data_IF_871618340751
#
_entry.id   IF_871618340751
#
_cell.length_a   1.000
_cell.length_b   1.000
_cell.length_c   1.000
_cell.angle_alpha   90.00
_cell.angle_beta   90.00
_cell.angle_gamma   90.00
#
_symmetry.space_group_name_H-M   'P 1'
#
loop_
_entity.id
_entity.type
_entity.pdbx_description
1 polymer ?
#
# COMPACT_ATOMS: atom_id res chain seq x y z
N UNK A 1 29.32 -14.50 2.79
CA UNK A 1 27.73 -15.09 2.80
C UNK A 1 27.85 -15.00 1.57
N UNK A 2 26.88 -15.62 1.13
CA UNK A 2 26.02 -15.16 -0.79
C UNK A 2 25.72 -14.05 -0.44
N UNK A 3 25.93 -13.04 -1.12
CA UNK A 3 25.06 -12.04 -1.58
C UNK A 3 23.20 -12.47 -1.81
N UNK A 4 22.52 -11.47 -1.16
CA UNK A 4 20.96 -11.93 -1.69
C UNK A 4 21.00 -11.81 -3.10
N UNK A 5 19.81 -12.44 -3.54
CA UNK A 5 19.92 -12.19 -5.15
C UNK A 5 18.35 -11.43 -5.44
N UNK A 6 18.41 -10.33 -6.17
CA UNK A 6 17.07 -9.57 -6.59
C UNK A 6 17.30 -9.91 -8.41
N UNK A 7 15.97 -10.70 -9.09
CA UNK A 7 15.54 -10.82 -10.22
C UNK A 7 15.20 -9.39 -10.84
N UNK A 8 15.30 -8.66 -11.55
CA UNK A 8 14.67 -8.00 -12.75
C UNK A 8 14.33 -8.44 -14.17
N UNK A 9 13.44 -8.77 -14.59
CA UNK A 9 13.29 -9.26 -15.97
C UNK A 9 12.09 -7.95 -16.53
N UNK A 10 12.37 -7.96 -17.71
CA UNK A 10 11.41 -7.15 -18.32
C UNK A 10 10.24 -7.92 -19.15
N UNK A 11 8.81 -7.34 -19.27
CA UNK A 11 7.71 -7.60 -19.82
C UNK A 11 8.17 -7.37 -21.29
N UNK A 12 7.13 -7.14 -22.19
CA UNK A 12 6.02 -6.54 -23.06
C UNK A 12 4.94 -6.06 -22.60
N UNK A 13 5.19 -4.56 -23.21
CA UNK A 13 4.00 -3.73 -23.03
C UNK A 13 2.50 -4.44 -22.77
N UNK A 14 2.02 -4.13 -21.98
CA UNK A 14 0.64 -4.64 -21.75
C UNK A 14 0.27 -6.54 -22.00
N UNK A 15 1.37 -6.81 -21.48
CA UNK A 15 1.82 -8.51 -21.75
C UNK A 15 -0.02 -9.04 -21.76
N UNK A 16 0.35 -10.06 -21.88
CA UNK A 16 -1.14 -11.24 -21.72
C UNK A 16 -0.67 -12.14 -21.09
N UNK A 17 -1.75 -13.27 -20.27
CA UNK A 17 -1.34 -13.87 -19.32
C UNK A 17 -0.11 -14.86 -19.67
N UNK A 18 0.14 -15.37 -20.93
CA UNK A 18 1.29 -16.33 -20.99
C UNK A 18 2.60 -15.83 -20.97
N UNK A 19 2.76 -14.41 -21.19
CA UNK A 19 4.06 -13.58 -21.75
C UNK A 19 4.09 -13.38 -19.75
N UNK A 20 2.95 -12.77 -19.06
CA UNK A 20 3.35 -12.71 -17.78
C UNK A 20 3.55 -13.88 -16.94
N UNK A 21 3.21 -15.02 -16.91
CA UNK A 21 3.56 -16.13 -16.51
C UNK A 21 4.79 -16.71 -16.53
N UNK A 22 5.10 -16.61 -18.08
CA UNK A 22 6.62 -16.68 -18.44
C UNK A 22 7.79 -15.84 -17.76
N UNK A 23 7.43 -14.44 -17.82
CA UNK A 23 8.32 -13.96 -17.02
C UNK A 23 8.00 -14.15 -15.85
N UNK A 24 7.34 -14.01 -15.01
CA UNK A 24 7.26 -14.32 -13.41
C UNK A 24 7.91 -15.76 -13.14
N UNK A 25 8.25 -16.99 -14.04
CA UNK A 25 8.89 -18.23 -13.89
C UNK A 25 9.94 -17.80 -14.13
N UNK A 26 10.76 -16.83 -14.97
CA UNK A 26 11.87 -16.53 -15.45
C UNK A 26 12.87 -15.67 -14.11
N UNK A 27 12.28 -14.57 -13.38
CA UNK A 27 12.45 -14.13 -12.51
C UNK A 27 12.47 -15.07 -11.36
N UNK A 28 11.87 -15.99 -10.90
CA UNK A 28 11.80 -16.89 -10.31
C UNK A 28 13.18 -18.10 -10.03
N UNK A 29 13.29 -18.65 -11.52
CA UNK A 29 14.50 -18.94 -11.87
C UNK A 29 15.84 -18.37 -11.72
N UNK A 30 15.93 -17.20 -11.86
CA UNK A 30 17.38 -16.51 -11.85
C UNK A 30 17.50 -16.18 -10.73
N UNK A 31 16.40 -16.26 -9.37
CA UNK A 31 16.86 -16.06 -7.78
C UNK A 31 16.94 -17.58 -7.37
N UNK A 32 17.07 -18.97 -8.27
CA UNK A 32 17.19 -20.07 -7.86
C UNK A 32 16.11 -21.10 -7.73
N UNK A 33 14.84 -20.58 -8.19
CA UNK A 33 13.89 -21.16 -8.18
C UNK A 33 13.33 -21.18 -6.52
N UNK A 34 12.01 -21.87 -6.18
CA UNK A 34 10.92 -22.37 -4.78
C UNK A 34 11.10 -23.00 -4.45
N UNK A 35 11.57 -24.62 -4.96
CA UNK A 35 11.42 -25.56 -4.08
C UNK A 35 12.54 -25.63 -3.04
N UNK A 36 13.07 -25.22 -2.72
CA UNK A 36 13.52 -24.70 -1.38
C UNK A 36 12.76 -24.39 -0.55
N UNK A 37 11.83 -23.45 -0.56
CA UNK A 37 10.92 -22.35 0.50
C UNK A 37 9.23 -23.07 0.19
N UNK A 38 8.97 -23.90 -0.93
CA UNK A 38 7.70 -24.34 -1.04
C UNK A 38 8.05 -25.92 -1.34
N UNK A 39 7.29 -26.50 -0.48
CA UNK A 39 7.04 -28.07 -0.21
C UNK A 39 5.67 -28.68 -1.19
N UNK A 40 5.44 -30.16 -1.23
CA UNK A 40 4.43 -30.74 -1.92
C UNK A 40 3.32 -30.38 0.19
N UNK A 41 2.01 -30.11 -0.62
CA UNK A 41 0.79 -30.38 0.75
C UNK A 41 1.30 -28.77 1.01
N UNK A 42 2.03 -28.08 1.02
CA UNK A 42 1.95 -26.91 1.79
C UNK A 42 0.77 -25.67 1.11
N UNK A 43 0.33 -25.10 2.55
CA UNK A 43 -0.74 -23.71 2.31
C UNK A 43 0.39 -22.44 1.88
N UNK A 44 0.46 -22.13 0.82
CA UNK A 44 0.78 -21.34 0.01
C UNK A 44 -0.05 -19.84 -0.01
N UNK A 45 0.08 -18.46 0.78
CA UNK A 45 -0.17 -17.07 1.08
C UNK A 45 0.29 -16.40 0.39
N UNK A 46 -0.52 -15.72 -1.13
CA UNK A 46 0.09 -15.20 -1.92
C UNK A 46 -0.89 -13.76 -1.74
N UNK A 47 -0.09 -12.85 -1.21
CA UNK A 47 -0.80 -11.42 -0.82
C UNK A 47 -0.52 -9.93 -2.02
N UNK A 48 -1.44 -9.82 -2.55
CA UNK A 48 -1.45 -8.71 -3.60
C UNK A 48 -2.16 -7.66 -2.94
N UNK A 49 -1.45 -6.38 -3.67
CA UNK A 49 -2.13 -5.05 -3.36
C UNK A 49 -3.30 -5.04 -3.48
N UNK A 50 -4.27 -5.04 -2.85
CA UNK A 50 -5.78 -4.23 -2.43
C UNK A 50 -5.40 -3.22 -1.65
N UNK A 51 -5.80 -2.39 -2.35
CA UNK A 51 -5.77 -1.02 -1.86
C UNK A 51 -7.62 0.27 -1.23
N UNK A 52 -7.75 -0.31 -2.79
CA UNK A 52 -9.08 0.72 -3.38
C UNK A 52 -9.58 -0.13 -4.94
N UNK A 53 -11.13 0.34 -5.11
CA UNK A 53 -11.29 -0.39 -6.20
C UNK A 53 -10.28 0.62 -7.01
N UNK A 54 -10.32 -0.08 -8.37
CA UNK A 54 -9.21 0.98 -9.39
C UNK A 54 -10.27 1.49 -10.14
N UNK A 55 -10.12 2.85 -10.71
CA UNK A 55 -10.61 3.53 -11.36
C UNK A 55 -10.72 2.86 -13.08
N UNK A 56 -9.43 2.02 -13.18
CA UNK A 56 -8.66 1.31 -14.22
C UNK A 56 -8.01 0.83 -14.07
N UNK A 57 -8.05 -0.31 -15.07
CA UNK A 57 -6.82 -1.29 -14.44
C UNK A 57 -5.41 -0.88 -14.63
N UNK A 58 -5.03 0.02 -15.32
CA UNK A 58 -3.65 0.98 -15.96
C UNK A 58 -3.45 1.47 -15.03
N UNK A 59 -4.56 2.35 -13.84
CA UNK A 59 -3.91 3.25 -12.76
C UNK A 59 -2.91 2.86 -12.15
N UNK A 60 -2.34 1.57 -11.99
CA UNK A 60 -0.98 1.21 -11.18
C UNK A 60 -1.33 1.09 -9.52
N UNK A 61 -2.63 1.07 -9.19
CA UNK A 61 -3.08 1.34 -7.97
C UNK A 61 -3.26 -0.19 -7.19
N UNK A 62 -3.08 -0.65 -7.69
CA UNK A 62 -2.93 -2.42 -7.33
C UNK A 62 -2.54 -3.69 -7.95
N UNK A 63 -2.01 -4.81 -7.23
CA UNK A 63 -1.38 -5.73 -8.49
C UNK A 63 -1.97 -6.23 -9.11
N UNK A 64 -1.68 -6.75 -10.78
CA UNK A 64 -3.12 -6.99 -11.58
C UNK A 64 -3.30 -8.65 -11.07
N UNK A 65 -4.16 -9.28 -11.50
CA UNK A 65 -4.58 -10.62 -11.11
C UNK A 65 -3.61 -11.68 -11.48
N UNK A 66 -3.09 -11.34 -12.68
CA UNK A 66 -2.51 -11.97 -13.49
C UNK A 66 -0.97 -12.67 -13.01
N UNK A 67 -0.51 -11.54 -12.03
CA UNK A 67 0.66 -12.20 -11.14
C UNK A 67 0.59 -12.95 -10.27
N UNK A 68 -0.30 -12.71 -9.08
CA UNK A 68 -1.07 -13.58 -8.46
C UNK A 68 -1.60 -15.50 -9.15
N UNK A 69 -2.39 -14.96 -10.24
CA UNK A 69 -2.59 -16.28 -10.97
C UNK A 69 -1.30 -17.07 -11.39
N UNK A 70 -0.06 -16.23 -11.97
CA UNK A 70 0.99 -17.14 -12.50
C UNK A 70 1.57 -17.78 -11.32
N UNK A 71 1.54 -17.39 -10.05
CA UNK A 71 2.33 -17.58 -8.98
C UNK A 71 1.39 -18.82 -8.54
N UNK A 72 0.12 -18.64 -8.36
CA UNK A 72 -0.70 -19.99 -8.01
C UNK A 72 -0.50 -20.94 -8.93
N UNK A 73 -0.26 -20.96 -10.24
CA UNK A 73 -0.45 -22.22 -10.98
C UNK A 73 1.34 -22.51 -10.99
N UNK A 74 1.89 -22.01 -10.86
CA UNK A 74 3.79 -22.39 -10.15
C UNK A 74 3.27 -23.34 -8.78
N UNK A 75 2.62 -22.86 -7.76
CA UNK A 75 2.32 -23.14 -6.51
C UNK A 75 2.13 -24.85 -6.97
N UNK A 76 0.24 -24.75 -7.68
CA UNK A 76 0.16 -25.83 -8.17
C UNK A 76 0.86 -26.93 -8.61
N UNK A 77 1.47 -26.66 -9.65
CA UNK A 77 2.43 -27.30 -10.34
C UNK A 77 3.60 -27.96 -9.06
N UNK A 78 3.55 -27.68 -8.33
CA UNK A 78 4.60 -28.07 -7.24
C UNK A 78 3.78 -29.11 -6.04
N UNK A 79 2.61 -29.24 -6.49
CA UNK A 79 1.45 -30.10 -5.20
C UNK A 79 1.18 -29.28 -4.21
N UNK A 80 1.34 -28.36 -4.20
CA UNK A 80 1.03 -26.72 -2.80
C UNK A 80 0.29 -26.56 -3.34
N UNK A 81 -1.10 -25.62 -2.39
CA UNK A 81 -1.68 -24.95 -2.06
C UNK A 81 -2.08 -23.71 -1.88
N UNK A 82 -2.34 -22.87 -3.47
CA UNK A 82 -2.40 -21.89 -3.07
C UNK A 82 -3.72 -20.66 -2.81
N UNK A 83 -2.90 -19.98 -2.03
CA UNK A 83 -4.26 -18.90 -1.68
C UNK A 83 -4.23 -17.26 -1.96
N UNK A 84 -4.89 -16.49 -2.83
CA UNK A 84 -4.89 -15.30 -2.93
C UNK A 84 -5.71 -14.75 -2.01
N UNK A 85 -4.65 -13.99 -1.03
CA UNK A 85 -5.32 -12.92 -0.05
C UNK A 85 -5.23 -11.69 0.49
N UNK A 86 -6.25 -10.79 0.97
CA UNK A 86 -5.81 -9.62 1.15
C UNK A 86 -6.90 -8.87 2.14
N UNK A 87 -6.84 -7.85 2.92
CA UNK A 87 -7.77 -7.00 3.63
C UNK A 87 -7.55 -5.50 3.13
N UNK A 88 -7.67 -4.87 2.20
CA UNK A 88 -7.86 -3.54 1.66
C UNK A 88 -7.45 -2.35 2.22
N UNK A 89 -7.83 -1.11 2.12
CA UNK A 89 -7.47 -0.62 2.91
C UNK A 89 -8.42 -0.01 3.64
N UNK A 90 -7.93 0.57 5.04
CA UNK A 90 -9.19 1.14 6.07
C UNK A 90 -10.19 1.66 5.58
N UNK A 91 -11.59 1.21 6.09
CA UNK A 91 -13.01 1.63 5.56
C UNK A 91 -13.48 1.51 4.07
N UNK A 92 -12.29 0.74 3.15
CA UNK A 92 -12.69 0.30 2.13
C UNK A 92 -13.65 -1.36 2.13
N UNK A 93 -14.57 -1.39 1.66
CA UNK A 93 -14.71 -2.62 1.19
C UNK A 93 -14.18 -3.71 0.14
N UNK A 94 -13.61 -4.49 0.47
CA UNK A 94 -12.92 -5.23 -0.33
C UNK A 94 -13.10 -6.40 -1.04
N UNK A 95 -14.56 -6.67 -0.75
CA UNK A 95 -15.52 -7.45 -1.82
C UNK A 95 -15.63 -6.73 -3.32
N UNK A 96 -15.67 -5.15 -3.14
CA UNK A 96 -15.74 -4.49 -4.55
C UNK A 96 -14.31 -4.91 -4.97
N UNK A 97 -12.98 -4.58 -4.15
CA UNK A 97 -12.02 -4.29 -4.97
C UNK A 97 -12.28 -5.86 -5.55
N UNK A 98 -12.60 -7.07 -5.07
CA UNK A 98 -12.13 -8.09 -5.92
C UNK A 98 -13.10 -8.15 -7.16
N UNK A 99 -14.46 -7.71 -7.20
CA UNK A 99 -15.65 -7.38 -8.15
C UNK A 99 -15.13 -6.78 -9.01
N UNK A 100 -14.06 -5.71 -8.95
CA UNK A 100 -14.20 -4.60 -9.86
C UNK A 100 -12.69 -4.59 -10.56
N UNK A 101 -11.94 -5.31 -10.38
CA UNK A 101 -10.70 -6.00 -10.65
C UNK A 101 -9.72 -6.80 -11.21
N UNK A 102 -10.30 -7.80 -11.80
CA UNK A 102 -10.15 -9.08 -12.27
C UNK A 102 -9.82 -10.03 -11.42
N UNK A 103 -10.01 -9.84 -10.12
CA UNK A 103 -9.73 -11.20 -8.88
C UNK A 103 -10.96 -11.83 -9.18
N UNK A 104 -12.45 -11.21 -9.28
CA UNK A 104 -13.66 -12.17 -9.05
C UNK A 104 -13.41 -13.04 -10.36
N UNK A 105 -13.05 -13.14 -11.63
CA UNK A 105 -12.68 -13.56 -12.65
C UNK A 105 -12.05 -14.71 -12.58
N UNK A 106 -10.77 -14.64 -11.40
CA UNK A 106 -9.69 -15.95 -10.88
C UNK A 106 -10.93 -16.31 -10.18
N UNK A 107 -11.87 -15.76 -9.30
CA UNK A 107 -12.30 -16.78 -8.04
C UNK A 107 -13.27 -17.35 -8.91
N UNK A 108 -13.90 -17.13 -9.98
CA UNK A 108 -15.00 -18.05 -10.98
C UNK A 108 -14.29 -18.85 -11.72
N UNK A 109 -13.02 -19.19 -11.78
CA UNK A 109 -12.31 -20.09 -12.83
C UNK A 109 -11.31 -20.99 -11.76
N UNK A 110 -11.99 -20.81 -10.08
CA UNK A 110 -12.09 -21.60 -9.36
C UNK A 110 -10.34 -21.52 -8.27
N UNK A 111 -9.96 -20.07 -8.71
CA UNK A 111 -8.75 -19.94 -7.49
C UNK A 111 -9.48 -19.55 -6.22
N UNK A 112 -8.59 -19.54 -5.50
CA UNK A 112 -9.10 -19.24 -3.83
C UNK A 112 -8.89 -17.74 -3.36
N UNK A 113 -9.82 -17.41 -3.88
CA UNK A 113 -9.19 -15.60 -4.00
C UNK A 113 -10.37 -15.14 -2.86
N UNK A 114 -9.60 -14.81 -1.95
CA UNK A 114 -10.28 -14.62 -0.42
C UNK A 114 -10.26 -12.99 0.34
N UNK A 115 -11.19 -12.12 0.25
CA UNK A 115 -11.11 -11.51 1.48
C UNK A 115 -10.91 -11.58 3.02
N UNK A 116 -9.99 -11.34 3.45
CA UNK A 116 -9.35 -11.76 4.62
C UNK A 116 -10.36 -10.77 5.67
N UNK A 117 -10.98 -9.51 5.43
CA UNK A 117 -12.31 -8.77 6.08
C UNK A 117 -13.09 -9.92 6.69
N UNK A 118 -13.19 -11.21 5.96
CA UNK A 118 -14.41 -11.96 6.68
C UNK A 118 -14.15 -13.53 6.61
N UNK A 119 -12.65 -13.34 7.00
CA UNK A 119 -12.22 -14.90 8.05
C UNK A 119 -11.69 -14.31 9.42
N UNK A 120 -11.82 -14.95 10.24
CA UNK A 120 -11.44 -15.31 11.48
C UNK A 120 -9.82 -14.22 11.69
N UNK A 121 -9.84 -13.55 13.13
CA UNK A 121 -8.28 -13.08 13.75
C UNK A 121 -7.89 -13.69 14.16
N UNK A 122 -6.52 -13.20 14.30
CA UNK A 122 -5.62 -13.91 15.82
C UNK A 122 -4.22 -12.87 15.95
N UNK A 123 -4.13 -12.81 17.12
CA UNK A 123 -3.13 -12.07 17.61
C UNK A 123 -1.78 -12.82 17.30
N UNK A 124 -0.89 -12.58 16.12
CA UNK A 124 0.43 -12.89 15.81
C UNK A 124 1.24 -12.43 16.89
N UNK A 125 2.25 -13.69 17.45
CA UNK A 125 3.12 -13.02 18.52
C UNK A 125 4.20 -12.31 17.28
N UNK A 126 4.66 -11.43 18.05
CA UNK A 126 6.00 -10.95 17.67
C UNK A 126 7.18 -11.08 18.43
N UNK A 127 8.02 -11.83 18.22
CA UNK A 127 9.12 -11.94 18.63
C UNK A 127 10.51 -10.83 18.92
N UNK A 128 10.30 -10.75 19.72
CA UNK A 128 11.40 -9.57 20.44
C UNK A 128 10.88 -7.80 19.18
N UNK A 129 9.39 -7.72 19.47
CA UNK A 129 8.51 -6.71 18.92
C UNK A 129 8.84 -5.21 19.72
N UNK A 130 9.09 -4.14 18.69
CA UNK A 130 9.82 -3.05 19.51
C UNK A 130 8.55 -2.35 20.22
N UNK A 131 7.25 -2.20 19.18
CA UNK A 131 6.57 -1.08 19.49
C UNK A 131 5.10 -2.28 19.91
N UNK A 132 5.20 -3.83 19.51
CA UNK A 132 3.88 -4.46 19.52
C UNK A 132 4.82 -6.09 20.05
N UNK A 133 4.03 -6.16 20.86
CA UNK A 133 3.91 -7.78 21.60
C UNK A 133 3.43 -9.00 20.70
N UNK A 134 2.25 -8.17 19.92
CA UNK A 134 1.20 -9.17 19.09
C UNK A 134 0.81 -7.95 18.25
N UNK A 135 0.81 -8.67 16.88
CA UNK A 135 -0.13 -8.24 16.21
C UNK A 135 -1.73 -8.62 15.28
N UNK A 136 -2.78 -7.98 15.22
CA UNK A 136 -3.82 -8.13 14.95
C UNK A 136 -4.08 -9.00 13.73
N UNK A 137 -3.95 -10.21 13.07
CA UNK A 137 -3.86 -10.45 11.91
C UNK A 137 -4.99 -11.44 11.36
N UNK A 138 -4.86 -12.34 10.92
CA UNK A 138 -5.94 -13.09 10.23
C UNK A 138 -5.47 -14.98 10.08
N UNK A 139 -6.20 -15.83 11.16
CA UNK A 139 -6.12 -17.44 10.83
C UNK A 139 -4.96 -17.58 9.76
N UNK A 140 -5.91 -17.58 8.56
CA UNK A 140 -5.08 -17.90 7.55
C UNK A 140 -3.70 -17.75 7.25
N UNK A 141 -3.50 -16.25 7.47
CA UNK A 141 -1.57 -16.17 7.82
C UNK A 141 -1.09 -16.39 9.00
N UNK A 142 -1.90 -16.93 10.03
CA UNK A 142 -0.99 -17.93 10.79
C UNK A 142 -1.10 -19.10 10.64
N UNK A 143 -2.16 -20.24 9.63
CA UNK A 143 -2.18 -21.18 8.82
C UNK A 143 -0.92 -21.40 7.84
N UNK A 144 -0.76 -20.80 7.42
CA UNK A 144 0.14 -20.63 6.10
C UNK A 144 1.22 -21.15 6.51
N UNK A 145 1.81 -22.13 5.63
CA UNK A 145 3.42 -22.81 5.86
C UNK A 145 3.99 -21.56 4.99
N UNK A 146 3.92 -20.92 3.96
CA UNK A 146 4.91 -20.11 2.82
C UNK A 146 3.94 -18.88 2.70
N UNK A 147 4.12 -17.34 2.88
CA UNK A 147 3.28 -16.31 2.79
C UNK A 147 4.51 -15.65 1.40
N UNK A 148 3.77 -15.40 0.47
CA UNK A 148 4.76 -14.72 -0.20
C UNK A 148 3.88 -13.11 -0.79
N UNK A 149 4.68 -11.87 -1.11
CA UNK A 149 4.52 -10.71 -0.87
C UNK A 149 4.54 -10.44 -2.11
N UNK A 150 3.12 -9.91 -2.91
CA UNK A 150 3.22 -9.35 -4.29
C UNK A 150 2.72 -8.27 -4.44
N UNK A 151 3.77 -7.11 -4.10
CA UNK A 151 3.52 -5.77 -4.32
C UNK A 151 3.02 -5.27 -5.36
N UNK A 152 2.78 -4.23 -5.26
CA UNK A 152 2.47 -3.19 -6.35
C UNK A 152 3.33 -1.94 -6.21
N UNK A 153 4.66 -1.96 -7.13
CA UNK A 153 5.75 -0.63 -6.91
C UNK A 153 4.98 0.69 -7.16
N UNK A 154 5.06 1.35 -5.82
CA UNK A 154 4.73 2.95 -6.30
C UNK A 154 5.24 3.63 -4.88
N UNK A 155 5.01 4.59 -5.47
CA UNK A 155 5.22 6.06 -4.20
C UNK A 155 4.31 5.97 -3.45
N UNK A 156 4.54 6.80 -2.05
CA UNK A 156 3.87 6.63 -0.81
C UNK A 156 4.06 8.42 -0.49
N UNK A 157 2.91 9.02 0.30
CA UNK A 157 2.72 10.09 1.12
C UNK A 157 3.51 10.16 2.41
N UNK A 158 3.43 8.90 2.90
CA UNK A 158 3.83 8.49 4.25
C UNK A 158 5.39 7.60 4.23
N UNK A 159 5.54 6.77 3.46
CA UNK A 159 6.64 5.95 3.36
C UNK A 159 7.44 6.17 2.58
N UNK A 160 7.32 6.65 1.74
CA UNK A 160 8.01 7.14 0.52
C UNK A 160 7.52 6.15 -0.90
N UNK A 161 7.93 5.31 -0.22
CA UNK A 161 7.41 4.05 -1.58
C UNK A 161 6.80 2.85 -0.93
N UNK A 162 5.91 2.30 -1.68
CA UNK A 162 5.26 1.15 -1.67
C UNK A 162 6.18 0.20 -2.05
N UNK A 163 6.36 -0.54 -1.51
CA UNK A 163 6.74 -2.50 -1.89
C UNK A 163 6.42 -3.22 -0.77
N UNK A 164 7.53 -4.25 -0.83
CA UNK A 164 7.15 -5.51 -0.43
C UNK A 164 7.08 -5.85 1.46
N UNK A 165 7.60 -4.76 2.20
CA UNK A 165 7.84 -4.69 3.50
C UNK A 165 6.31 -3.84 3.90
N UNK A 166 6.10 -2.95 3.60
CA UNK A 166 4.97 -1.47 3.47
C UNK A 166 3.57 -2.65 3.28
N UNK A 167 3.41 -3.67 2.30
CA UNK A 167 2.76 -3.81 1.85
C UNK A 167 1.85 -5.16 2.50
N UNK A 168 2.56 -5.59 3.76
CA UNK A 168 2.21 -6.63 4.72
C UNK A 168 1.42 -6.50 5.38
N UNK A 169 0.46 -4.58 5.56
CA UNK A 169 -0.67 -4.43 6.25
C UNK A 169 -1.63 -4.64 6.02
N UNK A 170 -1.66 -5.25 4.49
CA UNK A 170 -2.71 -5.95 3.96
C UNK A 170 -2.94 -7.25 4.68
N UNK A 171 -2.29 -7.93 5.85
CA UNK A 171 -2.06 -9.06 6.37
C UNK A 171 -3.16 -8.48 7.38
N UNK A 172 -3.25 -7.29 7.93
CA UNK A 172 -3.62 -7.06 9.37
C UNK A 172 -5.64 -6.81 9.16
N UNK A 173 -5.70 -6.91 10.22
CA UNK A 173 -7.15 -6.05 10.79
C UNK A 173 -7.38 -4.65 10.60
N UNK A 174 -8.76 -4.01 10.11
CA UNK A 174 -8.74 -2.63 10.08
C UNK A 174 -8.20 -1.67 11.35
N UNK A 175 -8.35 -2.91 12.93
CA UNK A 175 -8.19 -1.84 14.18
C UNK A 175 -6.38 -2.08 14.29
N UNK A 176 -5.83 -3.29 13.85
CA UNK A 176 -4.21 -3.59 13.77
C UNK A 176 -3.66 -2.71 12.69
N UNK A 177 -4.10 -2.49 12.06
CA UNK A 177 -3.52 -1.23 10.79
C UNK A 177 -4.20 0.12 11.40
N UNK A 178 -5.00 0.26 12.36
CA UNK A 178 -4.67 1.84 12.86
C UNK A 178 -4.03 1.81 14.02
N UNK A 179 -4.16 0.47 15.13
CA UNK A 179 -2.57 0.66 15.97
C UNK A 179 -1.28 0.65 15.51
N UNK A 180 -0.61 0.36 14.31
CA UNK A 180 0.30 0.89 13.24
C UNK A 180 0.67 2.32 13.46
N UNK A 181 -0.34 2.67 13.35
CA UNK A 181 -0.26 4.30 13.06
C UNK A 181 -0.01 5.12 14.70
N UNK A 182 -0.93 4.37 15.21
CA UNK A 182 -1.13 5.53 16.49
C UNK A 182 -0.17 5.28 17.39
N UNK A 183 0.93 4.15 17.96
CA UNK A 183 1.72 3.54 18.22
C UNK A 183 3.45 3.58 17.44
N UNK A 184 3.51 3.55 16.07
CA UNK A 184 4.69 3.99 15.61
C UNK A 184 4.80 2.89 14.04
N UNK A 185 4.42 3.86 12.99
CA UNK A 185 4.12 2.85 11.87
C UNK A 185 5.46 2.68 11.45
N UNK A 186 6.38 3.04 11.38
CA UNK A 186 7.77 2.44 10.74
C UNK A 186 8.45 0.92 11.79
N UNK A 187 8.49 1.19 12.79
CA UNK A 187 8.84 0.33 13.26
C UNK A 187 7.72 -0.81 13.86
N UNK A 188 6.61 -0.44 13.78
CA UNK A 188 5.08 -1.57 13.55
C UNK A 188 5.41 -2.12 12.25
N UNK A 189 5.74 -1.71 11.49
CA UNK A 189 5.07 -2.20 9.88
C UNK A 189 6.41 -3.54 10.02
N UNK A 190 7.82 -3.20 10.75
CA UNK A 190 8.88 -4.08 10.76
C UNK A 190 8.52 -5.11 11.64
N UNK A 191 7.57 -5.31 12.93
CA UNK A 191 7.36 -5.94 13.44
C UNK A 191 6.45 -6.56 12.99
N UNK A 192 6.05 -6.32 12.46
CA UNK A 192 5.01 -7.46 11.75
C UNK A 192 5.59 -8.30 9.83
N UNK A 193 6.93 -7.85 9.73
CA UNK A 193 7.51 -8.45 9.13
C UNK A 193 8.15 -9.37 10.03
N UNK A 194 8.37 -9.28 10.50
CA UNK A 194 9.36 -10.09 11.66
C UNK A 194 8.33 -10.96 12.46
N UNK A 195 7.17 -10.79 12.32
CA UNK A 195 5.98 -11.64 12.76
C UNK A 195 5.55 -12.80 11.79
N UNK A 196 5.29 -12.09 10.60
CA UNK A 196 4.86 -13.14 9.52
C UNK A 196 6.13 -14.10 8.57
N UNK A 197 7.19 -13.34 8.43
CA UNK A 197 8.19 -13.53 7.74
C UNK A 197 8.18 -14.33 6.36
N UNK A 198 7.66 -13.47 5.63
CA UNK A 198 7.18 -13.74 4.36
C UNK A 198 8.55 -14.39 3.63
N UNK A 199 8.54 -15.43 2.79
CA UNK A 199 9.86 -16.20 2.27
C UNK A 199 10.08 -15.56 1.20
N UNK A 200 9.06 -15.26 -0.08
CA UNK A 200 9.31 -14.89 -1.21
C UNK A 200 8.52 -13.40 -1.64
N UNK A 201 9.05 -12.26 -1.92
CA UNK A 201 8.20 -11.20 -2.81
C UNK A 201 8.49 -11.17 -4.46
N UNK A 202 7.23 -11.07 -4.82
CA UNK A 202 7.23 -10.75 -6.36
C UNK A 202 6.88 -9.31 -6.88
N UNK A 203 7.69 -8.64 -7.58
CA UNK A 203 6.86 -7.15 -7.74
C UNK A 203 6.17 -7.14 -8.61
N UNK A 204 5.02 -6.35 -8.85
CA UNK A 204 4.58 -6.05 -9.96
C UNK A 204 5.09 -4.65 -10.69
N UNK A 205 5.53 -4.54 -11.07
CA UNK A 205 6.18 -3.22 -11.54
C UNK A 205 5.65 -3.39 -12.94
N UNK A 206 5.09 -3.88 -13.63
CA UNK A 206 4.60 -3.25 -15.35
C UNK A 206 3.88 -2.09 -15.50
N UNK A 207 3.02 -1.79 -14.53
CA UNK A 207 2.38 -0.67 -14.80
C UNK A 207 2.40 0.18 -13.10
N UNK A 208 3.36 1.00 -12.64
CA UNK A 208 3.69 1.32 -11.62
C UNK A 208 2.71 2.96 -11.25
N UNK A 209 3.37 3.79 -9.72
CA UNK A 209 2.04 4.52 -9.73
C UNK A 209 3.48 5.19 -8.65
N UNK A 210 3.47 6.83 -9.49
CA UNK A 210 4.48 8.02 -9.06
C UNK A 210 3.77 9.09 -8.57
N UNK A 211 4.08 9.60 -8.00
CA UNK A 211 3.63 11.38 -7.37
C UNK A 211 2.93 10.99 -5.92
N UNK A 212 1.20 11.45 -5.88
CA UNK A 212 0.38 11.44 -4.97
C UNK A 212 0.24 9.62 -4.60
N UNK A 213 0.96 8.70 -4.85
CA UNK A 213 0.26 7.12 -4.24
C UNK A 213 -0.10 7.46 -2.78
N UNK A 214 -1.39 6.73 -2.12
CA UNK A 214 -1.02 5.16 -2.63
C UNK A 214 -2.09 5.09 -3.37
N UNK A 215 -2.92 5.73 -4.04
CA UNK A 215 -3.89 5.85 -4.58
C UNK A 215 -4.45 6.82 -5.42
N UNK A 216 -3.33 7.93 -5.31
CA UNK A 216 -4.08 9.17 -6.54
C UNK A 216 -2.50 9.43 -7.75
N UNK A 217 -1.48 8.84 -7.25
CA UNK A 217 -0.40 9.25 -7.97
C UNK A 217 -0.75 8.96 -9.59
N UNK A 218 -0.32 9.04 -10.48
CA UNK A 218 0.14 8.90 -12.02
C UNK A 218 0.76 7.28 -12.55
N UNK A 219 0.24 6.63 -13.25
CA UNK A 219 0.38 5.95 -13.96
C UNK A 219 1.93 6.00 -14.66
N UNK A 220 2.82 4.91 -14.41
CA UNK A 220 4.65 4.75 -14.97
C UNK A 220 4.20 3.40 -15.46
N UNK A 221 4.04 3.29 -16.82
CA UNK A 221 4.83 1.82 -17.82
C UNK A 221 5.85 1.89 -17.76
N UNK A 222 6.68 0.82 -16.65
CA UNK A 222 8.22 -0.30 -16.58
C UNK A 222 8.25 -1.15 -17.54
N UNK A 223 7.23 -1.80 -17.30
CA UNK A 223 7.13 -3.45 -17.86
C UNK A 223 8.20 -4.03 -17.61
N UNK A 224 8.04 -4.11 -15.81
CA UNK A 224 9.07 -5.14 -14.97
C UNK A 224 8.44 -5.76 -14.07
N UNK A 225 8.79 -7.09 -14.37
CA UNK A 225 8.38 -7.91 -12.76
C UNK A 225 9.78 -8.23 -12.08
N UNK A 226 9.78 -7.94 -10.86
CA UNK A 226 11.18 -8.04 -9.98
C UNK A 226 10.69 -9.57 -9.36
N UNK A 227 11.35 -10.39 -8.86
CA UNK A 227 11.35 -11.19 -7.45
C UNK A 227 12.87 -11.13 -6.55
N UNK A 228 12.37 -11.73 -5.40
CA UNK A 228 13.92 -11.94 -4.64
C UNK A 228 13.17 -12.33 -3.33
N UNK A 229 14.00 -13.64 -2.96
CA UNK A 229 13.99 -13.96 -0.84
C UNK A 229 14.01 -12.99 -0.04
N UNK A 230 14.80 -11.90 -0.17
CA UNK A 230 15.13 -10.72 0.71
C UNK A 230 14.08 -9.63 0.51
N UNK A 231 13.08 -9.65 1.37
CA UNK A 231 12.21 -8.39 0.89
C UNK A 231 12.77 -7.21 1.08
N UNK A 232 14.09 -6.91 2.37
CA UNK A 232 15.09 -6.09 2.10
C UNK A 232 15.49 -5.78 1.12
N UNK A 233 15.94 -6.65 0.46
CA UNK A 233 17.31 -6.35 -0.49
C UNK A 233 16.12 -6.10 -1.61
N UNK A 234 14.57 -6.64 -2.00
CA UNK A 234 14.29 -6.46 -2.95
C UNK A 234 13.41 -4.51 -2.60
N UNK A 235 13.16 -4.31 -1.95
CA UNK A 235 13.05 -3.13 -1.34
C UNK A 235 13.61 -2.03 -1.27
N UNK A 236 15.46 -2.44 -1.08
CA UNK A 236 16.67 -1.71 -1.10
C UNK A 236 16.14 -1.52 -2.99
N UNK A 237 16.42 -2.80 -4.11
CA UNK A 237 16.50 -2.37 -5.52
C UNK A 237 15.36 -2.07 -5.62
N UNK A 238 14.28 -1.78 -5.91
CA UNK A 238 13.02 -1.26 -5.55
C UNK A 238 13.39 0.07 -5.43
N UNK A 239 13.84 0.79 -4.44
CA UNK A 239 13.87 2.37 -4.14
C UNK A 239 15.31 2.83 -4.78
N UNK A 240 16.17 2.66 -5.41
CA UNK A 240 17.17 2.40 -6.26
C UNK A 240 16.54 2.74 -7.77
N UNK A 241 15.58 2.21 -8.29
CA UNK A 241 14.62 1.81 -9.61
C UNK A 241 14.37 2.92 -9.67
N UNK A 242 13.19 3.34 -8.13
CA UNK A 242 12.42 4.45 -9.02
C UNK A 242 13.50 5.92 -8.59
N UNK A 243 14.56 6.06 -8.46
CA UNK A 243 15.23 6.73 -8.67
C UNK A 243 15.50 7.37 -6.76
N UNK A 244 15.35 6.91 -5.80
CA UNK A 244 15.57 7.14 -4.47
C UNK A 244 16.85 6.03 -3.75
N UNK A 245 17.62 6.71 -2.85
CA UNK A 245 18.56 5.81 -2.76
C UNK A 245 17.51 5.20 -1.25
N UNK A 246 18.19 3.83 -1.04
CA UNK A 246 17.82 2.73 0.26
C UNK A 246 17.82 3.59 1.74
N UNK A 247 18.60 4.51 1.91
CA UNK A 247 18.27 5.34 2.96
C UNK A 247 17.05 6.08 3.30
N UNK A 248 16.57 6.74 1.92
CA UNK A 248 15.61 7.37 1.66
C UNK A 248 14.50 6.87 2.54
N UNK A 249 14.28 4.99 2.55
CA UNK A 249 13.38 4.32 2.85
C UNK A 249 13.30 3.96 4.37
N UNK A 250 12.61 4.59 4.82
CA UNK A 250 13.14 4.39 6.81
C UNK A 250 12.49 3.00 7.02
N UNK A 251 11.54 2.50 6.28
CA UNK A 251 11.06 1.11 6.79
C UNK A 251 12.27 -0.09 6.27
N UNK A 252 13.21 0.32 5.29
CA UNK A 252 13.89 -1.11 4.94
C UNK A 252 15.60 -0.55 5.39
N UNK A 253 15.38 0.58 6.02
CA UNK A 253 16.56 0.78 6.94
C UNK A 253 16.06 0.50 8.37
N UNK A 254 15.11 0.43 9.36
CA UNK A 254 14.71 -0.53 10.19
C UNK A 254 15.03 -1.49 10.11
N UNK A 255 14.38 -2.11 9.30
CA UNK A 255 14.55 -3.65 8.80
C UNK A 255 15.74 -4.35 8.74
N UNK A 256 16.49 -3.39 7.81
CA UNK A 256 17.92 -3.53 8.15
C UNK A 256 18.64 -3.91 9.10
N UNK A 257 18.53 -2.95 9.98
CA UNK A 257 19.22 -2.83 10.85
C UNK A 257 18.67 -3.73 12.43
N UNK A 258 17.42 -4.25 12.01
CA UNK A 258 16.76 -5.56 12.82
C UNK A 258 17.49 -6.74 12.15
N UNK A 259 17.97 -6.81 11.48
CA UNK A 259 18.98 -7.95 10.23
C UNK A 259 17.39 -9.19 10.15
N UNK A 260 16.66 -8.31 9.34
CA UNK A 260 15.59 -8.96 9.27
C UNK A 260 16.15 -9.26 7.23
N UNK A 261 17.66 -8.84 6.94
CA UNK A 261 17.41 -8.96 5.35
C UNK A 261 18.64 -7.97 5.36
N UNK A 262 18.89 -7.67 3.74
CA UNK A 262 19.88 -7.22 3.34
C UNK A 262 19.53 -5.32 2.51
N UNK A 263 20.40 -4.71 3.21
CA UNK A 263 19.81 -3.07 2.30
C UNK A 263 20.99 -2.52 1.72
N UNK A 264 22.45 -2.90 1.98
CA UNK A 264 23.55 -2.32 1.33
C UNK A 264 23.69 -3.16 -0.23
N UNK A 265 23.14 -2.38 -0.94
CA UNK A 265 23.67 -2.57 -2.92
C UNK A 265 25.00 -3.98 -2.94
N UNK A 266 25.92 -3.46 -2.25
CA UNK A 266 26.92 -4.25 -2.65
C UNK A 266 26.99 -5.71 -2.31
N UNK A 267 25.75 -6.30 -1.37
CA UNK A 267 25.79 -7.03 -0.65
C UNK A 267 24.67 -7.98 -1.62
N UNK A 268 24.06 -7.53 -2.46
CA UNK A 268 22.50 -7.68 -2.90
C UNK A 268 23.33 -7.41 -4.43
N UNK A 269 23.04 -9.29 -5.10
CA UNK A 269 23.30 -9.16 -6.70
C UNK A 269 22.23 -9.57 -7.48
N UNK A 270 21.81 -7.87 -8.34
CA UNK A 270 20.63 -7.77 -9.09
C UNK A 270 21.00 -8.83 -10.32
N UNK A 271 20.10 -9.66 -10.69
CA UNK A 271 19.99 -10.50 -11.95
C UNK A 271 19.37 -10.52 -12.97
N UNK A 272 18.99 -10.69 -14.37
CA UNK A 272 18.59 -10.59 -15.05
C UNK A 272 19.00 -9.00 -15.83
N UNK A 273 18.07 -8.25 -16.11
CA UNK A 273 18.59 -6.24 -16.58
C UNK A 273 19.16 -6.14 -15.79
N UNK A 274 19.87 -5.24 -15.75
CA UNK A 274 20.96 -4.30 -15.32
C UNK A 274 20.00 -3.35 -15.08
N UNK A 275 20.19 -2.77 -13.10
CA UNK A 275 19.43 -2.22 -12.78
C UNK A 275 19.19 -0.78 -13.50
N UNK A 276 20.75 0.02 -13.47
CA UNK A 276 20.86 1.06 -14.61
C UNK A 276 20.23 1.30 -15.85
N UNK A 277 19.78 -0.17 -16.62
CA UNK A 277 19.71 0.06 -17.54
C UNK A 277 18.04 0.40 -17.71
N UNK A 278 16.99 0.23 -16.52
CA UNK A 278 15.66 0.29 -16.18
C UNK A 278 15.52 1.04 -15.49
N UNK A 279 16.37 1.91 -14.40
CA UNK A 279 15.69 2.60 -13.61
C UNK A 279 14.98 3.99 -14.58
N UNK A 280 14.62 4.38 -13.43
CA UNK A 280 13.47 5.47 -13.57
C UNK A 280 13.34 6.32 -12.86
N UNK A 281 13.93 7.34 -12.85
CA UNK A 281 13.32 8.18 -11.31
C UNK A 281 11.74 8.46 -11.23
N UNK A 282 11.03 8.37 -10.06
CA UNK A 282 9.59 8.52 -10.03
C UNK A 282 9.71 10.00 -9.47
N UNK A 283 8.42 11.12 -9.88
CA UNK A 283 7.95 11.97 -9.01
C UNK A 283 7.35 11.60 -7.56
N UNK A 284 8.81 12.12 -6.88
CA UNK A 284 8.08 11.60 -5.67
C UNK A 284 6.57 12.71 -4.98
N UNK A 285 5.90 11.77 -3.81
CA UNK A 285 4.38 12.37 -3.74
C UNK A 285 4.96 13.82 -2.96
N UNK A 286 6.00 14.13 -2.13
CA UNK A 286 6.37 15.83 -1.67
C UNK A 286 6.29 16.56 -3.35
N UNK A 287 6.56 15.87 -4.32
CA UNK A 287 6.96 17.30 -5.38
C UNK A 287 5.40 17.24 -6.05
N UNK A 288 4.35 16.47 -5.67
CA UNK A 288 3.45 16.16 -6.82
C UNK A 288 1.49 16.84 -5.75
N UNK A 289 2.04 17.85 -4.59
CA UNK A 289 1.03 18.04 -4.08
C UNK A 289 0.01 18.59 -4.64
N UNK A 290 -1.52 18.24 -5.00
CA UNK A 290 -2.75 18.71 -5.44
C UNK A 290 -2.61 20.41 -5.23
N UNK A 291 -2.33 20.82 -4.08
CA UNK A 291 -2.27 22.60 -2.94
C UNK A 291 -1.18 22.56 -2.92
N UNK A 292 -0.45 22.41 -3.95
CA UNK A 292 1.66 23.15 -3.55
C UNK A 292 1.43 24.54 -4.13
N UNK A 293 0.57 25.09 -5.01
CA UNK A 293 0.51 26.48 -5.49
C UNK A 293 -0.85 26.95 -4.40
N UNK A 294 -1.23 26.83 -3.55
CA UNK A 294 -2.17 27.15 -3.00
C UNK A 294 -1.37 28.11 -1.71
N UNK A 295 -1.35 29.15 -1.86
CA UNK A 295 -0.70 30.23 -0.69
C UNK A 295 -1.61 30.08 0.67
N UNK A 296 -1.30 30.45 1.52
CA UNK A 296 -2.17 30.32 3.16
C UNK A 296 -3.03 29.20 3.11
N UNK A 297 -2.69 27.66 2.64
CA UNK A 297 -3.62 26.72 2.99
C UNK A 297 -2.56 25.67 4.03
N UNK A 298 -2.84 25.21 4.69
CA UNK A 298 -1.91 24.19 5.39
C UNK A 298 -2.88 22.73 5.54
N UNK A 299 -2.25 21.73 5.47
CA UNK A 299 -2.57 20.27 5.86
C UNK A 299 -1.61 19.71 6.82
N UNK A 300 -2.01 19.64 7.71
CA UNK A 300 -1.22 19.06 9.05
C UNK A 300 -1.98 17.76 9.28
N UNK A 301 -0.98 16.49 9.50
CA UNK A 301 -0.81 15.15 9.85
C UNK A 301 -0.66 14.83 11.11
N UNK A 302 -1.30 15.04 12.28
CA UNK A 302 -0.68 14.30 13.40
C UNK A 302 0.03 12.56 13.30
N UNK A 303 0.27 12.21 14.13
CA UNK A 303 0.69 10.91 14.50
C UNK A 303 -0.31 9.83 13.65
N UNK A 304 -1.27 9.82 14.48
CA UNK A 304 -2.18 9.28 14.66
C UNK A 304 -3.32 8.52 12.73
N UNK A 305 -2.41 9.80 12.02
CA UNK A 305 -3.30 9.63 10.63
C UNK A 305 -3.16 8.83 10.33
N UNK A 306 -3.73 7.68 10.01
CA UNK A 306 -3.79 6.21 8.71
C UNK A 306 -3.91 6.61 7.60
N UNK A 307 -3.18 5.68 6.60
CA UNK A 307 -3.91 5.89 5.39
C UNK A 307 -5.09 5.95 4.54
N UNK A 308 -6.21 5.13 5.37
CA UNK A 308 -7.24 5.89 5.04
C UNK A 308 -8.13 7.44 5.45
N UNK A 309 -7.59 7.81 6.30
CA UNK A 309 -7.42 9.24 6.65
C UNK A 309 -7.20 9.95 5.37
N UNK A 310 -6.03 9.92 5.53
CA UNK A 310 -5.10 10.76 4.39
C UNK A 310 -5.78 10.59 3.22
N UNK A 311 -5.60 9.14 2.86
CA UNK A 311 -6.50 8.88 1.55
C UNK A 311 -7.88 9.83 0.77
N UNK A 312 -8.73 9.83 2.48
CA UNK A 312 -9.70 10.92 2.37
C UNK A 312 -9.50 12.48 2.16
N UNK A 313 -8.87 12.87 2.84
CA UNK A 313 -8.13 14.57 2.56
C UNK A 313 -7.94 14.47 1.23
N UNK A 314 -6.94 13.52 0.91
CA UNK A 314 -6.54 13.95 -0.41
C UNK A 314 -7.36 13.87 -1.67
N UNK A 315 -8.11 12.16 -1.10
CA UNK A 315 -8.96 12.72 -2.38
C UNK A 315 -10.59 13.97 -2.01
N UNK A 316 -10.40 14.65 -1.06
CA UNK A 316 -11.15 15.65 -0.94
C UNK A 316 -10.44 16.74 -1.53
N UNK A 317 -9.34 16.83 -1.31
CA UNK A 317 -8.96 17.71 -2.25
C UNK A 317 -8.58 17.89 -3.65
N UNK A 318 -8.63 16.65 -4.44
CA UNK A 318 -8.77 16.60 -5.66
C UNK A 318 -10.06 16.76 -6.39
N UNK A 319 -11.09 16.09 -5.52
CA UNK A 319 -12.49 16.42 -5.65
C UNK A 319 -12.58 17.93 -5.96
N UNK A 320 -12.02 18.55 -4.68
CA UNK A 320 -11.80 20.09 -5.02
C UNK A 320 -11.02 20.86 -5.91
N UNK A 321 -9.88 19.94 -6.48
CA UNK A 321 -8.99 21.14 -7.75
C UNK A 321 -10.03 20.52 -8.79
N UNK A 322 -10.59 19.45 -9.31
CA UNK A 322 -11.59 19.23 -10.40
C UNK A 322 -12.81 19.88 -10.21
N UNK A 323 -13.26 19.97 -9.27
CA UNK A 323 -14.19 21.00 -8.86
C UNK A 323 -14.10 22.85 -9.50
N UNK A 324 -12.53 22.56 -9.62
CA UNK A 324 -12.22 24.18 -9.40
C UNK A 324 -12.94 25.44 -7.81
N UNK A 325 -12.60 24.22 -7.13
CA UNK A 325 -12.73 24.90 -5.64
C UNK A 325 -11.64 25.58 -4.87
N UNK A 326 -10.53 24.93 -5.33
CA UNK A 326 -9.01 25.44 -4.44
C UNK A 326 -9.18 26.52 -4.37
N UNK A 327 -9.71 27.93 -4.74
CA UNK A 327 -9.71 29.39 -4.37
C UNK A 327 -10.47 29.06 -2.77
N UNK A 328 -10.98 28.30 -2.59
CA UNK A 328 -11.43 28.43 -0.90
C UNK A 328 -10.57 27.41 -0.33
N UNK A 329 -9.26 27.36 -0.08
CA UNK A 329 -8.30 26.46 0.96
C UNK A 329 -7.72 27.99 1.72
N UNK A 330 -7.10 29.24 0.93
CA UNK A 330 -6.35 30.18 1.69
C UNK A 330 -6.88 30.09 2.27
N UNK A 331 -6.64 30.72 3.89
CA UNK A 331 -6.38 30.69 5.08
C UNK A 331 -7.03 29.80 6.47
N UNK A 332 -7.31 28.42 4.92
CA UNK A 332 -7.94 27.15 6.12
C UNK A 332 -6.61 26.40 6.53
N UNK A 333 -6.55 25.84 7.36
CA UNK A 333 -6.06 24.75 8.18
C UNK A 333 -6.16 23.18 8.65
N UNK A 334 -6.11 22.38 7.66
CA UNK A 334 -6.74 20.79 7.89
C UNK A 334 -6.08 20.34 8.56
N UNK A 335 -6.54 19.18 10.05
CA UNK A 335 -6.00 19.06 10.81
C UNK A 335 -6.67 17.12 10.70
N UNK A 336 -5.62 16.30 10.71
CA UNK A 336 -6.13 15.02 10.76
C UNK A 336 -5.09 13.93 11.77
N UNK A 337 -5.55 13.20 12.23
CA UNK A 337 -4.57 12.19 13.23
C UNK A 337 -4.04 12.95 14.45
N UNK A 338 -5.18 13.57 14.96
CA UNK A 338 -4.94 14.20 16.60
C UNK A 338 -3.98 15.42 16.41
N UNK A 339 -3.68 16.45 15.43
CA UNK A 339 -2.85 17.27 15.35
C UNK A 339 -2.91 18.19 16.20
N UNK A 340 -2.40 19.14 17.23
CA UNK A 340 -2.68 20.46 17.38
C UNK A 340 -3.08 21.45 16.79
N UNK A 341 -3.66 22.09 17.06
CA UNK A 341 -4.20 23.53 16.39
C UNK A 341 -2.71 24.41 16.88
N UNK A 342 -1.95 25.10 15.47
CA UNK A 342 -0.95 25.48 15.73
C UNK A 342 -0.77 26.54 16.20
N UNK A 343 0.07 27.74 16.56
CA UNK A 343 -0.02 28.81 17.55
C UNK A 343 -0.44 29.89 16.17
N UNK A 344 -0.96 30.37 17.13
CA UNK A 344 -1.47 31.69 16.02
C UNK A 344 -2.90 31.77 14.83
N UNK A 345 -3.21 30.52 14.90
CA UNK A 345 -4.23 29.67 13.74
C UNK A 345 -5.60 30.08 14.25
N UNK A 346 -6.75 30.90 13.96
CA UNK A 346 -7.79 31.02 14.44
C UNK A 346 -8.59 29.64 14.47
N UNK A 347 -9.70 29.29 14.94
CA UNK A 347 -10.21 28.09 15.31
C UNK A 347 -11.23 27.90 14.74
N UNK A 348 -11.63 29.18 14.05
CA UNK A 348 -12.59 28.88 12.96
C UNK A 348 -11.93 28.82 11.62
N UNK A 349 -11.14 29.10 11.27
CA UNK A 349 -10.10 29.03 9.97
C UNK A 349 -9.78 27.05 10.18
N UNK A 350 -9.70 26.42 11.44
CA UNK A 350 -9.61 25.17 11.41
C UNK A 350 -10.24 24.47 10.98
N UNK A 351 -10.26 23.28 9.85
CA UNK A 351 -10.91 21.83 9.73
C UNK A 351 -10.11 20.61 10.72
N UNK A 352 -10.92 20.08 11.53
CA UNK A 352 -10.39 18.87 12.20
C UNK A 352 -10.98 17.22 11.42
N UNK A 353 -10.48 16.79 11.70
CA UNK A 353 -10.49 15.21 10.73
C UNK A 353 -10.60 14.06 11.18
N UNK A 354 -11.62 13.57 11.49
CA UNK A 354 -11.11 12.03 12.55
C UNK A 354 -12.07 12.09 14.29
N UNK A 355 -12.14 10.56 14.68
CA UNK A 355 -12.35 10.21 15.75
C UNK A 355 -11.62 10.70 16.97
N UNK A 356 -10.04 10.88 16.23
CA UNK A 356 -9.03 10.78 16.88
C UNK A 356 -8.52 12.12 17.60
N UNK A 357 -9.42 13.23 16.57
CA UNK A 357 -9.22 14.70 16.97
C UNK A 357 -9.53 15.02 19.06
N UNK A 358 -9.20 15.75 19.31
CA UNK A 358 -9.31 15.95 20.96
C UNK A 358 -10.75 16.27 21.41
N UNK A 359 -11.53 16.44 21.86
CA UNK A 359 -13.03 17.41 22.25
C UNK A 359 -12.57 18.81 22.40
N UNK A 360 -11.62 19.33 23.25
CA UNK A 360 -11.30 20.61 22.56
C UNK A 360 -11.24 21.00 21.46
N UNK A 361 -10.47 20.42 20.66
CA UNK A 361 -9.62 20.94 19.05
C UNK A 361 -11.02 20.62 18.23
N UNK A 362 -12.13 20.06 18.47
CA UNK A 362 -13.43 20.41 17.88
C UNK A 362 -14.27 21.57 18.12
N UNK A 363 -14.19 22.09 16.57
CA UNK A 363 -15.38 23.52 15.88
C UNK A 363 -16.80 22.62 15.26
N UNK A 364 -17.48 23.97 14.42
CA UNK A 364 -18.18 23.27 14.16
C UNK A 364 -18.25 22.90 12.46
N UNK A 365 -16.18 22.93 12.41
CA UNK A 365 -15.85 22.16 11.05
C UNK A 365 -15.43 21.05 11.59
N UNK A 366 -15.37 20.72 12.73
CA UNK A 366 -15.33 19.26 12.61
C UNK A 366 -15.67 17.51 12.04
N UNK A 367 -15.11 17.11 11.52
CA UNK A 367 -15.64 16.69 10.26
C UNK A 367 -15.33 14.67 11.43
N UNK A 368 -16.81 13.95 11.35
CA UNK A 368 -16.48 12.73 12.06
C UNK A 368 -16.47 11.75 11.27
N UNK A 369 -15.63 10.88 12.01
CA UNK A 369 -15.38 9.39 10.96
C UNK A 369 -14.12 8.72 11.37
N UNK A 370 -14.15 7.58 10.66
CA UNK A 370 -12.37 6.82 10.94
C UNK A 370 -12.28 5.72 9.80
N UNK A 371 -12.16 5.87 8.66
CA UNK A 371 -11.78 7.01 8.24
C UNK A 371 -13.22 8.10 7.86
N UNK A 372 -13.38 9.45 7.97
CA UNK A 372 -14.60 10.39 7.29
C UNK A 372 -14.66 10.09 6.01
N UNK A 373 -16.53 10.34 5.50
CA UNK A 373 -16.40 10.71 4.18
C UNK A 373 -15.87 12.07 3.58
N UNK A 374 -14.91 11.96 2.60
CA UNK A 374 -14.66 12.89 1.58
C UNK A 374 -15.30 13.90 1.24
N UNK A 375 -16.14 13.88 0.81
CA UNK A 375 -17.21 15.29 0.74
C UNK A 375 -17.80 15.80 2.40
N UNK A 376 -17.84 14.93 3.31
CA UNK A 376 -17.78 16.04 4.44
C UNK A 376 -16.55 17.02 4.71
N UNK A 377 -15.42 16.21 4.50
CA UNK A 377 -14.43 16.80 4.04
C UNK A 377 -14.48 18.33 3.37
N UNK A 378 -14.54 17.46 2.51
CA UNK A 378 -14.84 18.91 1.42
C UNK A 378 -16.04 20.37 1.74
N UNK A 379 -17.22 19.95 2.60
CA UNK A 379 -18.03 20.32 2.98
C UNK A 379 -17.48 21.48 3.97
N UNK A 380 -16.84 20.76 5.20
CA UNK A 380 -16.22 21.30 6.24
C UNK A 380 -15.23 22.35 5.70
N UNK A 381 -14.19 22.18 4.97
CA UNK A 381 -13.56 23.14 4.25
C UNK A 381 -14.12 24.51 3.22
N UNK A 382 -15.13 23.97 2.59
CA UNK A 382 -15.54 25.55 1.79
C UNK A 382 -17.33 26.01 2.56
N UNK A 383 -17.67 25.56 3.76
CA UNK A 383 -18.80 25.94 4.37
C UNK A 383 -19.90 26.00 3.56
N UNK A 384 -20.27 27.31 4.10
CA UNK A 384 -21.42 27.36 2.61
C UNK A 384 -21.72 28.45 2.04
N UNK A 385 -19.65 28.30 1.45
CA UNK A 385 -19.58 28.92 0.37
C UNK A 385 -19.69 28.99 -1.15
N UNK A 386 -19.54 27.28 -1.32
CA UNK A 386 -19.59 26.73 -2.36
C UNK A 386 -20.97 24.95 -2.38
N UNK A 387 -21.39 24.35 -3.23
CA UNK A 387 -21.92 23.25 -3.16
C UNK A 387 -20.62 22.45 -3.54
N UNK A 388 -21.01 20.98 -2.47
CA UNK A 388 -20.06 19.94 -2.85
C UNK A 388 -20.20 18.77 -3.87
N UNK A 389 -19.29 19.18 -4.86
CA UNK A 389 -19.22 18.46 -6.13
C UNK A 389 -18.59 17.33 -6.06
N UNK A 390 -19.16 16.19 -6.42
CA UNK A 390 -18.28 14.93 -6.06
C UNK A 390 -17.93 14.62 -7.98
N UNK A 391 -17.16 13.54 -7.49
CA UNK A 391 -17.01 12.76 -9.38
C UNK A 391 -16.75 11.44 -8.54
N UNK A 392 -16.71 10.87 -7.67
CA UNK A 392 -16.17 9.05 -7.45
C UNK A 392 -17.15 8.45 -6.15
N UNK A 393 -18.76 9.59 -6.08
CA UNK A 393 -19.14 8.26 -5.77
C UNK A 393 -20.86 9.21 -6.15
N UNK A 394 -21.30 7.59 -7.40
CA UNK A 394 -22.62 7.84 -7.52
C UNK A 394 -23.48 7.01 -6.44
N UNK A 395 -25.25 7.95 -6.27
CA UNK A 395 -25.96 7.05 -5.79
C UNK A 395 -25.76 5.67 -4.96
N UNK A 396 -25.38 5.69 -3.52
CA UNK A 396 -25.58 4.53 -2.79
C UNK A 396 -24.56 4.45 -1.71
N UNK A 397 -23.73 5.46 -1.30
CA UNK A 397 -22.95 5.30 0.43
C UNK A 397 -23.77 5.93 1.03
N UNK A 398 -24.82 6.54 1.22
CA UNK A 398 -25.92 7.13 2.74
C UNK A 398 -26.15 6.60 2.98
N UNK A 399 -25.71 5.09 3.31
CA UNK A 399 -26.80 4.15 4.45
C UNK A 399 -25.98 3.61 5.17
N UNK A 400 -25.02 4.27 6.25
CA UNK A 400 -24.67 3.76 7.59
C UNK A 400 -24.89 5.30 8.28
N UNK A 401 -25.70 5.57 8.79
CA UNK A 401 -26.28 5.92 10.34
C UNK A 401 -25.63 4.89 11.34
#
# INVERSE_FOLDING_TARGET
MSKSKVSIVKTNPKPEYPEIRETVQQALDLIGGIKDIIKPGHLVLINPSWVAPPVEREAGCITIPEIPRALADIVKELGARPVIAESSAVGVDCEKVIEESGYQELRDMGYDVINLKKTPHVDLPVENGKIFETVQCWELVQEADVVISVPKLKTHDQTEMTCSIKKLKGLLTDEGKKGMHQEGLFDGVVDLLSAVKPRLTVVDAIICQEGVGPVFGKPVEMNLILAGKDLVAVDSTCAQLIGYEPEDILLTVNAAARRLGVMNPDQIEVVGEPLDGVKRRFLRSTEDSPVKDVEGFQLIHGEAACTGCRNTVMSALIDMRNADQLMHLPGVTVLTGGAPVPEGVPIEDVVTIGKCTSKEDRNERYVKGCPPNNSAVVKAIIGDRAEVKRMYAEEGLDKTG
#
